data_IF_415683962868
#
_entry.id   IF_415683962868
#
_cell.length_a   1.000
_cell.length_b   1.000
_cell.length_c   1.000
_cell.angle_alpha   90.00
_cell.angle_beta   90.00
_cell.angle_gamma   90.00
#
_symmetry.space_group_name_H-M   'P 1'
#
loop_
_entity.id
_entity.type
_entity.pdbx_description
1 polymer ?
#
# COMPACT_ATOMS: atom_id res chain seq x y z
N UNK A 1 0.53 17.47 -28.22
CA UNK A 1 -0.46 17.06 -27.33
C UNK A 1 -0.04 15.45 -26.92
N UNK A 2 0.82 15.07 -26.04
CA UNK A 2 1.20 14.15 -25.70
C UNK A 2 -0.07 13.25 -24.87
N UNK A 3 -0.37 12.23 -25.40
CA UNK A 3 -1.21 10.96 -24.89
C UNK A 3 -0.03 10.83 -23.35
N UNK A 4 -0.37 11.06 -22.11
CA UNK A 4 0.19 10.69 -21.06
C UNK A 4 -0.15 9.32 -20.99
N UNK A 5 0.82 8.65 -21.24
CA UNK A 5 0.77 6.93 -20.80
C UNK A 5 0.59 7.12 -19.83
N UNK A 6 0.14 6.75 -18.93
CA UNK A 6 -0.60 6.38 -17.75
C UNK A 6 -0.04 5.06 -17.32
N UNK A 7 1.27 4.71 -16.85
CA UNK A 7 1.51 2.99 -16.69
C UNK A 7 0.89 2.95 -15.65
N UNK A 8 -0.58 2.24 -15.63
CA UNK A 8 -1.71 1.53 -15.16
C UNK A 8 -1.07 -0.13 -14.82
N UNK A 9 -0.94 -0.52 -13.74
CA UNK A 9 -1.33 -1.89 -13.62
C UNK A 9 -2.46 -2.18 -13.03
N UNK A 10 -3.07 -2.97 -13.74
CA UNK A 10 -4.80 -3.58 -13.14
C UNK A 10 -4.77 -5.19 -13.49
N UNK A 11 -3.90 -6.07 -12.84
CA UNK A 11 -4.11 -7.31 -12.25
C UNK A 11 -5.22 -7.85 -11.15
N UNK A 12 -5.97 -7.17 -11.34
CA UNK A 12 -6.96 -7.95 -10.74
C UNK A 12 -7.71 -8.43 -11.17
N UNK A 13 -8.05 -10.02 -9.65
CA UNK A 13 -8.61 -11.13 -10.51
C UNK A 13 -8.15 -12.37 -11.25
N UNK A 14 -6.69 -12.23 -11.18
CA UNK A 14 -5.84 -12.40 -12.09
C UNK A 14 -5.53 -13.84 -11.70
N UNK A 15 -6.20 -13.99 -10.35
CA UNK A 15 -5.40 -15.66 -9.71
C UNK A 15 -3.81 -15.89 -9.08
N UNK A 16 -3.23 -14.38 -9.24
CA UNK A 16 -2.05 -14.47 -8.91
C UNK A 16 -1.66 -14.95 -7.57
N UNK A 17 -0.57 -15.64 -7.64
CA UNK A 17 0.25 -16.21 -6.45
C UNK A 17 1.42 -15.93 -6.23
N UNK A 18 2.34 -16.05 -5.08
CA UNK A 18 3.41 -15.52 -4.74
C UNK A 18 3.23 -13.89 -3.71
N UNK A 19 4.72 -13.51 -4.13
CA UNK A 19 4.80 -12.67 -2.83
C UNK A 19 5.25 -10.86 -3.69
N UNK A 20 5.03 -9.94 -3.14
CA UNK A 20 5.56 -8.75 -3.69
C UNK A 20 7.08 -8.42 -3.68
N UNK A 21 7.74 -8.64 -3.92
CA UNK A 21 9.23 -8.30 -3.70
C UNK A 21 9.70 -6.40 -4.31
N UNK A 22 10.93 -6.09 -3.91
CA UNK A 22 11.46 -5.03 -4.01
C UNK A 22 11.41 -4.97 -5.56
N UNK A 23 11.89 -5.42 -6.50
CA UNK A 23 11.79 -5.30 -7.95
C UNK A 23 11.05 -4.01 -8.53
N UNK A 24 9.61 -4.05 -7.87
CA UNK A 24 8.35 -3.34 -7.75
C UNK A 24 9.32 -1.88 -8.10
N UNK A 25 9.87 -1.37 -6.86
CA UNK A 25 10.79 0.21 -7.42
C UNK A 25 11.25 -0.08 -8.64
N UNK A 26 11.31 -0.51 -9.85
CA UNK A 26 11.96 -0.04 -10.83
C UNK A 26 10.82 0.62 -11.66
N UNK A 27 9.84 0.06 -11.36
CA UNK A 27 8.58 1.30 -11.79
C UNK A 27 8.20 2.18 -11.65
N UNK A 28 9.12 3.16 -11.46
CA UNK A 28 9.43 4.37 -11.31
C UNK A 28 8.27 5.74 -11.81
N UNK A 29 7.86 5.02 -12.87
CA UNK A 29 6.62 5.56 -13.79
C UNK A 29 5.31 5.23 -13.63
N UNK A 30 4.80 4.06 -12.97
CA UNK A 30 3.55 3.41 -12.33
C UNK A 30 2.82 4.32 -11.58
N UNK A 31 2.29 4.76 -12.00
CA UNK A 31 0.94 5.71 -11.51
C UNK A 31 -0.17 4.78 -10.47
N UNK A 32 -0.77 3.70 -11.61
CA UNK A 32 -1.69 3.10 -10.55
C UNK A 32 -1.63 1.34 -10.73
N UNK A 33 -1.79 0.98 -9.02
CA UNK A 33 -1.62 -0.29 -9.34
C UNK A 33 -2.97 -0.99 -8.73
N UNK A 34 -3.63 -1.54 -9.55
CA UNK A 34 -4.98 -2.20 -8.69
C UNK A 34 -4.07 -4.21 -9.20
N UNK A 35 -3.98 -4.54 -8.06
CA UNK A 35 -3.27 -6.20 -7.55
C UNK A 35 -4.74 -7.01 -6.60
N UNK A 36 -5.44 -6.38 -6.40
CA UNK A 36 -6.64 -6.38 -5.46
C UNK A 36 -7.19 -8.22 -6.25
N UNK A 37 -8.47 -8.36 -5.22
CA UNK A 37 -8.66 -9.90 -5.42
C UNK A 37 -7.93 -11.03 -5.90
N UNK A 38 -6.68 -11.33 -5.36
CA UNK A 38 -5.61 -12.16 -5.85
C UNK A 38 -4.96 -13.14 -4.60
N UNK A 39 -4.44 -13.95 -5.01
CA UNK A 39 -3.81 -14.93 -3.65
C UNK A 39 -2.11 -14.77 -3.11
N UNK A 40 -1.99 -13.08 -3.88
CA UNK A 40 -0.60 -12.62 -2.74
C UNK A 40 -0.68 -12.76 -1.66
N UNK A 41 0.58 -12.99 -0.78
CA UNK A 41 0.61 -13.28 0.31
C UNK A 41 2.06 -12.69 0.97
N UNK A 42 2.39 -12.83 2.33
CA UNK A 42 3.24 -12.67 2.97
C UNK A 42 3.17 -11.16 3.27
N UNK A 43 4.35 -10.08 3.50
CA UNK A 43 4.34 -8.98 4.03
C UNK A 43 4.77 -8.17 2.80
N UNK A 44 4.11 -7.35 2.93
CA UNK A 44 3.76 -5.87 1.67
C UNK A 44 5.06 -5.85 2.00
N UNK A 45 6.36 -5.64 0.68
CA UNK A 45 7.78 -4.88 1.13
C UNK A 45 8.03 -3.37 1.59
N UNK A 46 9.03 -3.18 2.20
CA UNK A 46 9.18 -1.94 2.87
C UNK A 46 9.40 -0.60 1.83
N UNK A 47 9.35 -0.85 0.96
CA UNK A 47 9.19 -0.10 -0.53
C UNK A 47 8.37 -0.28 -1.33
N UNK A 48 7.69 0.34 -1.87
CA UNK A 48 6.71 0.74 -3.42
C UNK A 48 7.32 2.00 -4.02
N UNK A 49 6.79 2.15 -5.39
CA UNK A 49 7.11 3.38 -6.19
C UNK A 49 6.32 4.11 -5.78
N UNK A 50 7.52 5.48 -5.50
CA UNK A 50 7.09 6.69 -4.73
C UNK A 50 6.07 7.51 -5.29
N UNK A 51 5.68 6.83 -6.75
CA UNK A 51 5.02 8.04 -7.89
C UNK A 51 3.52 7.50 -7.65
N UNK A 52 3.17 6.33 -6.59
CA UNK A 52 1.77 5.81 -7.28
C UNK A 52 0.67 6.87 -6.36
N UNK A 53 -0.23 7.31 -7.49
CA UNK A 53 -1.16 8.01 -6.82
C UNK A 53 -2.64 6.83 -6.29
N UNK A 54 -3.08 5.78 -6.87
CA UNK A 54 -3.71 4.62 -6.70
C UNK A 54 -3.08 3.35 -6.26
N UNK A 55 -3.10 2.83 -4.79
CA UNK A 55 -2.74 1.43 -4.88
C UNK A 55 -3.80 0.50 -4.00
N UNK A 56 -3.99 -0.46 -4.85
CA UNK A 56 -5.46 -1.43 -4.43
C UNK A 56 -4.89 -2.68 -4.01
N UNK A 57 -4.71 -3.17 -3.12
CA UNK A 57 -4.31 -4.51 -2.72
C UNK A 57 -5.13 -5.43 -2.19
N UNK A 58 -5.95 -4.77 -1.79
CA UNK A 58 -7.78 -5.72 -1.06
C UNK A 58 -7.73 -7.03 -1.69
N UNK A 59 -8.43 -7.80 -0.85
CA UNK A 59 -8.63 -9.09 -1.09
C UNK A 59 -7.84 -9.98 -1.59
N UNK A 60 -6.54 -10.13 -0.30
CA UNK A 60 -5.19 -10.68 -0.70
C UNK A 60 -5.23 -11.36 0.88
N UNK A 61 -3.91 -12.38 0.55
CA UNK A 61 -3.49 -12.79 1.50
C UNK A 61 -2.23 -12.38 2.73
N UNK A 62 -2.53 -10.94 2.37
CA UNK A 62 -1.12 -10.16 2.96
C UNK A 62 -0.71 -10.30 4.61
N UNK A 63 -0.12 -10.21 4.98
CA UNK A 63 0.22 -10.35 6.39
C UNK A 63 1.23 -9.70 7.09
N UNK A 64 1.47 -9.31 8.64
CA UNK A 64 2.32 -9.14 8.93
C UNK A 64 2.62 -7.90 9.81
N UNK A 65 3.31 -6.42 9.44
CA UNK A 65 3.05 -5.17 10.26
C UNK A 65 3.23 -4.29 8.46
N UNK A 66 2.77 -3.48 8.89
CA UNK A 66 2.00 -2.30 7.62
C UNK A 66 3.23 -2.02 7.79
N UNK A 67 3.96 -1.53 6.43
CA UNK A 67 5.66 -1.19 6.64
C UNK A 67 5.29 0.69 6.67
N UNK A 68 5.78 1.32 7.65
CA UNK A 68 6.05 2.67 7.64
C UNK A 68 6.22 3.75 6.47
N UNK A 69 7.16 2.86 5.46
CA UNK A 69 7.22 3.77 4.19
C UNK A 69 5.95 3.99 3.45
N UNK A 70 4.78 3.09 3.93
CA UNK A 70 3.73 3.80 3.05
C UNK A 70 3.52 5.27 3.20
N UNK A 71 3.84 5.80 4.49
CA UNK A 71 3.31 7.24 5.17
C UNK A 71 5.00 7.89 3.82
N UNK A 72 5.42 7.51 3.18
CA UNK A 72 6.37 8.13 2.27
C UNK A 72 5.61 8.23 0.55
N UNK A 73 4.60 7.66 0.42
CA UNK A 73 3.63 7.73 -0.75
C UNK A 73 3.00 8.96 -0.85
N UNK A 74 3.49 10.31 -0.64
CA UNK A 74 3.04 11.60 -0.95
C UNK A 74 2.20 11.98 -1.85
N UNK A 75 2.55 11.18 -2.96
CA UNK A 75 1.20 11.41 -4.14
C UNK A 75 0.01 10.92 -4.23
N UNK A 76 -0.10 9.43 -3.16
CA UNK A 76 -1.15 8.81 -2.85
C UNK A 76 -2.18 9.12 -2.58
N UNK A 77 -3.27 9.12 -3.55
CA UNK A 77 -4.93 9.52 -3.35
C UNK A 77 -5.75 8.51 -2.80
N UNK A 78 -5.27 7.76 -3.39
CA UNK A 78 -6.22 6.07 -2.87
C UNK A 78 -5.47 4.90 -2.00
N UNK A 79 -5.75 4.60 -1.29
CA UNK A 79 -5.32 2.91 -0.61
C UNK A 79 -6.55 2.26 -0.03
N UNK A 80 -6.22 1.30 -0.33
CA UNK A 80 -7.38 0.36 -0.22
C UNK A 80 -6.70 -1.40 -0.13
N UNK A 81 -6.59 -1.49 1.33
CA UNK A 81 -5.94 -2.89 2.45
C UNK A 81 -6.78 -4.35 2.73
N UNK A 82 -7.57 -3.33 2.85
CA UNK A 82 -8.67 -4.48 3.41
C UNK A 82 -8.97 -5.72 2.65
N UNK A 83 -9.94 -6.87 3.66
CA UNK A 83 -9.56 -8.04 3.48
C UNK A 83 -8.36 -8.44 3.08
N UNK A 84 -7.69 -8.80 4.02
CA UNK A 84 -6.14 -8.69 4.29
C UNK A 84 -6.24 -9.44 5.99
N UNK A 85 -4.56 -9.87 6.24
CA UNK A 85 -4.29 -9.92 7.78
C UNK A 85 -3.11 -9.41 8.14
N UNK A 86 -3.25 -7.87 7.77
CA UNK A 86 -2.21 -7.25 8.07
C UNK A 86 -2.82 -6.36 9.20
N UNK A 87 -1.37 -6.00 10.04
CA UNK A 87 -1.48 -5.17 11.60
C UNK A 87 -0.70 -3.99 11.19
N UNK A 88 -0.72 -3.12 12.01
CA UNK A 88 0.01 -1.85 12.74
C UNK A 88 0.17 -2.39 14.12
N UNK A 89 2.10 -1.99 13.89
CA UNK A 89 2.38 -2.29 15.68
C UNK A 89 2.59 -1.31 16.27
N UNK A 90 2.07 -0.47 17.23
CA UNK A 90 2.47 0.63 18.12
C UNK A 90 2.54 0.64 19.43
N UNK A 91 3.78 0.54 19.78
CA UNK A 91 4.70 -0.63 21.04
C UNK A 91 3.75 -1.73 21.38
N UNK A 92 3.86 -1.98 22.65
CA UNK A 92 3.42 -3.31 22.59
C UNK A 92 1.38 -3.13 21.89
N UNK A 93 0.92 -2.82 21.38
CA UNK A 93 -0.56 -2.76 21.27
C UNK A 93 -0.30 -3.23 19.69
N UNK A 94 -1.45 -4.16 19.32
CA UNK A 94 -1.71 -4.75 17.49
C UNK A 94 -2.87 -3.90 17.28
N UNK A 95 -2.97 -3.32 16.24
CA UNK A 95 -4.32 -3.04 15.02
C UNK A 95 -4.55 -3.54 13.99
N UNK A 96 -5.79 -4.23 13.92
CA UNK A 96 -5.96 -5.05 12.51
C UNK A 96 -5.98 -3.87 11.47
N UNK A 97 -5.89 -4.06 10.76
CA UNK A 97 -5.89 -2.52 9.43
C UNK A 97 -7.15 -3.11 8.37
N UNK A 98 -8.24 -2.69 8.89
CA UNK A 98 -9.48 -2.92 8.19
C UNK A 98 -9.51 -1.62 7.02
N UNK A 99 -8.78 -1.48 6.81
CA UNK A 99 -9.12 0.25 6.38
C UNK A 99 -8.86 0.39 4.54
N UNK A 100 -9.79 1.17 4.05
CA UNK A 100 -9.74 1.71 3.05
C UNK A 100 -9.62 3.65 3.11
N UNK A 101 -8.69 4.21 2.78
CA UNK A 101 -8.43 5.69 3.08
C UNK A 101 -8.19 6.24 2.04
N UNK A 102 -8.77 7.91 1.67
CA UNK A 102 -8.00 9.19 1.40
C UNK A 102 -6.87 8.82 2.10
N UNK A 103 -5.61 8.95 1.34
CA UNK A 103 -4.37 8.46 2.12
C UNK A 103 -4.22 10.52 3.18
N UNK A 104 -4.89 10.85 2.31
CA UNK A 104 -4.92 12.29 3.11
C UNK A 104 -5.15 12.97 4.50
N UNK A 105 -6.34 12.07 4.87
CA UNK A 105 -6.27 11.71 6.90
C UNK A 105 -5.72 10.64 7.63
N UNK A 106 -5.13 9.92 6.91
CA UNK A 106 -4.39 8.46 7.52
C UNK A 106 -2.52 9.88 7.60
N UNK A 107 -2.52 10.26 6.89
CA UNK A 107 -0.85 10.48 7.13
C UNK A 107 -0.86 11.67 8.31
N UNK A 108 -1.89 12.72 8.22
CA UNK A 108 -2.23 13.22 9.53
C UNK A 108 -1.99 12.64 10.76
N UNK A 109 -2.47 11.61 10.81
CA UNK A 109 -2.81 10.98 11.93
C UNK A 109 -1.54 10.22 12.40
N UNK A 110 -0.52 9.74 11.32
CA UNK A 110 0.27 9.24 11.85
C UNK A 110 1.61 10.03 12.09
N UNK A 111 1.56 11.40 11.33
CA UNK A 111 2.39 12.50 11.94
C UNK A 111 2.12 13.33 13.76
N UNK A 112 0.88 13.10 13.46
CA UNK A 112 -0.03 13.20 15.16
C UNK A 112 0.55 12.19 16.09
N UNK A 113 0.56 11.17 15.47
CA UNK A 113 1.16 9.89 16.71
C UNK A 113 3.07 10.15 17.07
N UNK A 114 3.66 10.45 15.95
CA UNK A 114 4.83 10.46 16.37
C UNK A 114 5.49 11.86 16.89
N UNK A 115 4.28 12.56 16.97
CA UNK A 115 5.08 13.98 17.40
C UNK A 115 4.98 13.54 19.07
N UNK A 116 4.54 12.66 19.44
CA UNK A 116 4.79 12.71 21.34
C UNK A 116 5.48 11.61 21.18
N UNK A 117 7.04 12.28 21.62
CA UNK A 117 8.29 11.55 22.32
C UNK A 117 8.94 13.07 22.42
N UNK A 118 8.97 14.14 23.19
CA UNK A 118 10.09 14.30 23.83
C UNK A 118 9.23 16.23 24.76
#
# INVERSE_FOLDING_TARGET
MEASYTQDSKLSGMELNGTLDYQLLSLQALKTMDLSNNHLHDSIPYQLPSNLTYLNLAKNNFSGNLPYSISNLVSLEYLNLSHNSLFQKIGEFSFRIVYCVRPTVYFRKLEASIHFQN
#
